data_IF_703400171492
#
_entry.id   IF_703400171492
#
_cell.length_a   1.000
_cell.length_b   1.000
_cell.length_c   1.000
_cell.angle_alpha   90.00
_cell.angle_beta   90.00
_cell.angle_gamma   90.00
#
_symmetry.space_group_name_H-M   'P 1'
#
loop_
_entity.id
_entity.type
_entity.pdbx_description
1 polymer ?
#
# COMPACT_ATOMS: atom_id res chain seq x y z
N UNK A 1 -15.67 39.10 -30.61
CA UNK A 1 -14.24 38.74 -29.77
C UNK A 1 -14.60 37.78 -28.80
N UNK A 2 -15.38 36.86 -28.32
CA UNK A 2 -15.67 35.06 -28.73
C UNK A 2 -13.90 34.54 -28.00
N UNK A 3 -14.31 34.02 -27.04
CA UNK A 3 -14.25 32.76 -26.54
C UNK A 3 -12.84 31.64 -26.15
N UNK A 4 -11.75 32.54 -25.92
CA UNK A 4 -10.14 31.58 -25.93
C UNK A 4 -9.41 31.40 -24.55
N UNK A 5 -10.13 32.87 -23.75
CA UNK A 5 -9.15 33.26 -22.23
C UNK A 5 -9.78 32.19 -21.52
N UNK A 6 -10.98 31.91 -21.55
CA UNK A 6 -11.71 31.14 -19.85
C UNK A 6 -10.73 29.72 -20.28
N UNK A 7 -10.93 29.07 -20.68
CA UNK A 7 -10.66 27.69 -21.15
C UNK A 7 -9.22 26.61 -20.31
N UNK A 8 -7.75 27.52 -20.70
CA UNK A 8 -6.71 27.33 -19.53
C UNK A 8 -6.60 27.41 -18.46
N UNK A 9 -7.45 28.12 -17.74
CA UNK A 9 -7.47 28.02 -16.39
C UNK A 9 -7.91 26.59 -15.79
N UNK A 10 -8.88 25.98 -16.70
CA UNK A 10 -9.25 24.84 -15.97
C UNK A 10 -8.74 23.89 -15.98
N UNK A 11 -7.73 23.75 -17.10
CA UNK A 11 -6.80 22.64 -17.26
C UNK A 11 -5.60 22.36 -16.61
N UNK A 12 -5.28 23.61 -15.83
CA UNK A 12 -4.25 23.07 -14.66
C UNK A 12 -4.45 23.26 -13.24
N UNK A 13 -6.11 22.58 -12.70
CA UNK A 13 -6.16 21.51 -11.69
C UNK A 13 -5.95 20.29 -11.51
N UNK A 14 -6.00 19.90 -12.82
CA UNK A 14 -5.76 18.56 -12.70
C UNK A 14 -4.46 17.77 -12.64
N UNK A 15 -3.72 18.58 -12.18
CA UNK A 15 -2.30 17.92 -12.36
C UNK A 15 -1.80 17.56 -10.66
N UNK A 16 -2.73 17.19 -10.13
CA UNK A 16 -3.00 17.30 -8.60
C UNK A 16 -3.51 15.51 -8.69
N UNK A 17 -2.11 14.45 -8.66
CA UNK A 17 -3.64 13.19 -8.11
C UNK A 17 -2.79 12.08 -9.13
N UNK A 18 -1.41 11.88 -8.98
CA UNK A 18 -0.86 10.16 -8.79
C UNK A 18 0.29 10.76 -8.23
N UNK A 19 -0.15 10.72 -6.56
CA UNK A 19 0.68 9.80 -6.15
C UNK A 19 0.58 8.29 -6.08
N UNK A 20 1.51 8.03 -7.08
CA UNK A 20 1.67 6.50 -7.21
C UNK A 20 2.68 6.04 -5.88
N UNK A 21 1.86 5.70 -4.85
CA UNK A 21 1.78 5.56 -3.34
C UNK A 21 2.11 4.08 -3.67
N UNK A 22 3.46 3.82 -3.86
CA UNK A 22 3.77 2.59 -4.51
C UNK A 22 3.74 1.65 -3.01
N UNK A 23 2.56 1.13 -3.16
CA UNK A 23 2.03 -0.14 -2.61
C UNK A 23 3.24 -0.81 -2.32
N UNK A 24 3.11 -1.18 -0.99
CA UNK A 24 4.52 -2.61 -0.40
C UNK A 24 3.32 -3.61 -0.24
N UNK A 25 3.89 -4.99 -0.38
CA UNK A 25 3.64 -6.03 -0.24
C UNK A 25 4.46 -6.58 1.39
N UNK A 26 4.12 -6.86 1.89
CA UNK A 26 4.34 -7.18 3.35
C UNK A 26 4.00 -8.66 3.60
N UNK A 27 5.00 -9.28 4.22
CA UNK A 27 4.64 -10.76 5.20
C UNK A 27 5.34 -10.85 6.29
N UNK A 28 4.58 -11.81 7.11
CA UNK A 28 5.34 -12.07 8.46
C UNK A 28 5.74 -13.46 8.36
N UNK A 29 6.77 -14.20 9.30
CA UNK A 29 7.11 -15.73 9.53
C UNK A 29 5.64 -16.13 9.48
N UNK A 30 5.78 -17.28 9.04
CA UNK A 30 4.62 -18.24 9.02
C UNK A 30 4.30 -18.17 8.19
N UNK A 31 3.91 -17.34 6.96
CA UNK A 31 3.24 -17.58 5.77
C UNK A 31 1.74 -16.77 5.77
N UNK A 32 0.98 -17.04 5.16
CA UNK A 32 -0.12 -16.49 4.63
C UNK A 32 -1.47 -16.06 5.82
N UNK A 33 -1.74 -17.28 6.57
CA UNK A 33 -2.56 -17.01 7.81
C UNK A 33 -2.04 -16.14 9.35
N UNK A 34 -0.52 -15.92 9.07
CA UNK A 34 -0.06 -14.89 10.09
C UNK A 34 0.15 -13.56 9.44
N UNK A 35 0.46 -13.54 8.19
CA UNK A 35 0.33 -11.88 7.51
C UNK A 35 -1.10 -11.79 6.83
N UNK A 36 -2.12 -12.61 7.13
CA UNK A 36 -3.24 -11.89 6.92
C UNK A 36 -3.39 -11.31 8.87
N UNK A 37 -4.11 -12.24 9.65
CA UNK A 37 -3.72 -11.72 11.03
C UNK A 37 -3.47 -10.04 11.13
N UNK A 38 -1.72 -9.92 10.90
CA UNK A 38 -1.24 -9.27 10.84
C UNK A 38 -1.85 -8.03 10.25
N UNK A 39 -1.99 -8.08 9.09
CA UNK A 39 -2.80 -7.11 7.92
C UNK A 39 -4.09 -6.55 8.84
N UNK A 40 -5.02 -7.50 9.00
CA UNK A 40 -6.06 -7.49 9.43
C UNK A 40 -6.26 -6.47 10.54
N UNK A 41 -5.25 -6.65 11.37
CA UNK A 41 -5.17 -5.74 12.74
C UNK A 41 -4.40 -4.64 12.39
N UNK A 42 -3.95 -4.02 11.72
CA UNK A 42 -3.33 -2.75 11.08
C UNK A 42 -4.44 -1.84 10.58
N UNK A 43 -6.01 -3.04 10.00
CA UNK A 43 -6.89 -2.01 8.78
C UNK A 43 -6.33 -1.85 7.38
N UNK A 44 -5.63 -2.70 7.23
CA UNK A 44 -5.25 -2.78 5.63
C UNK A 44 -5.56 -4.04 5.11
N UNK A 45 -5.33 -3.71 3.57
CA UNK A 45 -5.70 -4.90 2.84
C UNK A 45 -4.68 -6.13 2.38
N UNK A 46 -5.28 -7.19 2.43
CA UNK A 46 -4.40 -8.66 2.51
C UNK A 46 -4.71 -8.83 0.65
N UNK A 47 -3.58 -8.85 0.07
CA UNK A 47 -3.45 -8.85 -1.50
C UNK A 47 -3.11 -10.35 -1.73
N UNK A 48 -3.89 -10.73 -2.62
CA UNK A 48 -3.35 -12.78 -2.72
C UNK A 48 -2.47 -12.55 -4.36
N UNK A 49 -3.06 -11.09 -5.12
CA UNK A 49 -2.45 -11.14 -6.46
C UNK A 49 -1.02 -10.68 -6.24
N UNK A 50 -0.32 -10.48 -7.40
CA UNK A 50 0.99 -9.87 -7.66
C UNK A 50 2.18 -10.08 -7.46
N UNK A 51 3.04 -9.54 -7.39
CA UNK A 51 4.70 -9.66 -6.45
C UNK A 51 5.09 -10.60 -6.22
N UNK A 52 4.33 -12.37 -7.02
CA UNK A 52 5.10 -13.92 -6.32
C UNK A 52 4.78 -13.93 -5.13
N UNK A 53 3.69 -13.15 -3.99
CA UNK A 53 3.27 -13.81 -3.04
C UNK A 53 1.93 -13.05 -2.62
N UNK A 54 1.22 -13.60 -1.60
CA UNK A 54 0.33 -13.22 -0.95
C UNK A 54 0.72 -12.09 0.51
N UNK A 55 0.27 -11.26 0.49
CA UNK A 55 0.56 -10.35 2.02
C UNK A 55 -0.58 -9.14 1.86
N UNK A 56 0.23 -8.13 2.94
CA UNK A 56 -0.79 -7.16 3.58
C UNK A 56 0.01 -6.20 2.29
N UNK A 57 -1.06 -5.55 1.63
CA UNK A 57 -0.69 -4.18 0.93
C UNK A 57 -0.82 -2.84 1.92
N UNK A 58 0.64 -2.72 2.19
CA UNK A 58 1.16 -1.40 3.07
C UNK A 58 1.33 -0.14 1.93
N UNK A 59 1.02 1.37 2.68
CA UNK A 59 1.62 2.39 2.29
C UNK A 59 2.88 2.26 3.09
N UNK A 60 3.97 3.07 2.47
CA UNK A 60 5.69 3.07 2.85
C UNK A 60 5.05 3.81 4.11
N UNK A 61 6.32 3.94 4.94
CA UNK A 61 6.58 4.67 6.19
C UNK A 61 5.38 4.04 7.40
N UNK A 62 4.12 4.83 7.47
CA UNK A 62 3.37 4.44 8.80
C UNK A 62 2.81 2.96 8.55
N UNK A 63 2.12 2.94 7.48
CA UNK A 63 1.53 1.69 7.38
C UNK A 63 2.48 0.48 7.60
N UNK A 64 3.61 0.50 6.73
CA UNK A 64 4.43 -0.22 7.15
C UNK A 64 5.19 -0.68 8.30
N UNK A 65 5.42 0.19 8.92
CA UNK A 65 6.21 0.47 10.17
C UNK A 65 4.87 -0.74 11.27
N UNK A 66 3.27 -0.25 11.27
CA UNK A 66 2.51 -0.75 12.07
C UNK A 66 2.46 -2.24 11.48
N UNK A 67 2.60 -2.25 10.37
CA UNK A 67 2.48 -4.22 9.99
C UNK A 67 4.02 -4.85 10.96
N UNK A 68 4.93 -4.59 10.41
CA UNK A 68 6.36 -4.54 11.26
C UNK A 68 6.05 -5.32 12.53
N UNK A 69 5.18 -4.31 13.56
CA UNK A 69 4.93 -4.22 14.80
C UNK A 69 3.97 -4.91 15.16
N UNK A 70 3.21 -5.14 14.22
CA UNK A 70 2.08 -6.45 14.46
C UNK A 70 2.43 -7.41 14.46
N UNK A 71 3.67 -7.62 13.40
CA UNK A 71 4.21 -9.05 13.17
C UNK A 71 5.01 -9.45 14.51
N UNK A 72 5.75 -8.47 15.00
CA UNK A 72 6.59 -8.95 16.20
C UNK A 72 5.15 -9.16 17.40
N UNK A 73 4.37 -8.30 17.69
CA UNK A 73 3.53 -7.56 18.35
C UNK A 73 2.74 -9.44 18.94
N UNK A 74 2.09 -9.95 18.01
CA UNK A 74 1.60 -11.22 17.71
C UNK A 74 2.64 -12.36 17.71
N UNK A 75 4.11 -12.12 18.16
CA UNK A 75 5.33 -13.33 17.81
C UNK A 75 5.25 -13.98 17.01
N UNK A 76 4.60 -13.50 15.41
CA UNK A 76 5.34 -14.21 14.30
C UNK A 76 6.22 -13.65 13.50
N UNK A 77 6.94 -12.31 13.99
CA UNK A 77 8.53 -11.95 13.11
C UNK A 77 7.78 -11.43 12.02
N UNK A 78 8.59 -10.42 11.71
CA UNK A 78 8.73 -10.04 10.38
C UNK A 78 9.25 -10.55 9.35
N UNK A 79 9.36 -11.07 8.08
CA UNK A 79 9.77 -11.71 7.07
C UNK A 79 10.25 -11.11 5.96
N UNK A 80 9.06 -10.10 5.25
CA UNK A 80 9.74 -9.31 4.19
C UNK A 80 8.90 -8.39 3.56
N UNK A 81 9.45 -7.32 2.78
CA UNK A 81 7.92 -6.18 2.44
C UNK A 81 8.62 -6.15 0.76
N UNK A 82 8.45 -6.23 -0.29
CA UNK A 82 8.82 -5.47 -1.70
C UNK A 82 7.36 -4.97 -1.66
N UNK A 83 8.18 -3.67 -3.26
CA UNK A 83 7.80 -3.01 -3.95
C UNK A 83 6.44 -3.73 -4.91
N UNK A 84 5.55 -3.02 -4.97
CA UNK A 84 4.38 -3.88 -5.69
C UNK A 84 3.87 -3.14 -6.05
N UNK A 85 3.60 -2.76 -7.29
CA UNK A 85 2.67 -2.29 -8.36
C UNK A 85 1.37 -2.51 -8.31
N UNK A 86 1.07 -3.75 -7.92
CA UNK A 86 -0.68 -4.50 -7.53
C UNK A 86 -0.68 -4.79 -6.46
N UNK A 87 -1.54 -4.70 -5.53
CA UNK A 87 -2.21 -4.87 -4.38
C UNK A 87 -3.74 -4.42 -4.43
#
# INVERSE_FOLDING_TARGET
MRLTTTLSFLLSLLAVGTVTVTAEKCACKGGTDHSKTACDRIGARYGVLGCGFTGCCVNPGTQHNRFVQACKDLGYGFKRCDDCASC
#
